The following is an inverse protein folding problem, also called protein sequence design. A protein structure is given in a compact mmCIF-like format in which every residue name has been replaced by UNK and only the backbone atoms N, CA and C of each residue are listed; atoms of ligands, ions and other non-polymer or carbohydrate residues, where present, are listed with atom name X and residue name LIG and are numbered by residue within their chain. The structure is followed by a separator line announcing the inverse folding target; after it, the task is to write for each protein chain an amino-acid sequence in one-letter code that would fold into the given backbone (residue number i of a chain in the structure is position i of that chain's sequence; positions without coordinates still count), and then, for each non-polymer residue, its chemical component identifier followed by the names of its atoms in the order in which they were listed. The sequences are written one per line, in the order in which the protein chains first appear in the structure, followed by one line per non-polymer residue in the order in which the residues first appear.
data_IF_182863399869
#
_entry.id   IF_182863399869
#
_cell.length_a   1.000
_cell.length_b   1.000
_cell.length_c   1.000
_cell.angle_alpha   90.00
_cell.angle_beta   90.00
_cell.angle_gamma   90.00
#
_symmetry.space_group_name_H-M   'P 1'
#
loop_
_entity.id
_entity.type
_entity.pdbx_description
1 polymer ?
#
# COMPACT_ATOMS: atom_id res chain seq x y z
N UNK A 1 8.54 28.95 -24.60
CA UNK A 1 7.36 28.27 -23.50
C UNK A 1 7.54 27.58 -23.06
N UNK A 2 8.09 27.99 -21.81
CA UNK A 2 8.35 27.32 -20.88
C UNK A 2 7.84 26.23 -20.08
N UNK A 3 8.06 25.09 -20.10
CA UNK A 3 7.76 23.43 -19.59
C UNK A 3 6.21 23.74 -18.61
N UNK A 4 6.35 24.43 -17.89
CA UNK A 4 5.08 24.96 -16.75
C UNK A 4 4.16 25.35 -17.61
N UNK A 5 4.27 26.27 -18.64
CA UNK A 5 3.25 27.12 -19.63
C UNK A 5 2.40 26.31 -20.42
N UNK A 6 2.92 25.00 -21.01
CA UNK A 6 2.44 23.91 -21.60
C UNK A 6 1.64 22.85 -20.73
N UNK A 7 2.21 22.61 -19.66
CA UNK A 7 1.14 22.11 -18.57
C UNK A 7 0.02 22.23 -18.12
N UNK A 8 0.23 23.78 -17.62
CA UNK A 8 -0.40 24.47 -17.46
C UNK A 8 -1.78 24.44 -18.47
N UNK A 9 -1.71 24.74 -19.64
CA UNK A 9 -2.52 24.75 -20.43
C UNK A 9 -3.49 23.77 -20.80
N UNK A 10 -2.58 22.57 -20.94
CA UNK A 10 -3.15 20.79 -21.14
C UNK A 10 -4.07 20.87 -19.28
N UNK A 11 -3.71 21.07 -18.62
CA UNK A 11 -4.64 21.00 -16.98
C UNK A 11 -5.90 21.63 -16.85
N UNK A 12 -5.71 23.22 -17.30
CA UNK A 12 -6.53 24.56 -17.06
C UNK A 12 -8.28 23.99 -17.27
N UNK A 13 -8.27 22.94 -18.19
CA UNK A 13 -9.64 22.50 -18.07
C UNK A 13 -10.15 21.46 -16.89
N UNK A 14 -9.04 20.55 -16.81
CA UNK A 14 -9.17 19.93 -15.53
C UNK A 14 -9.26 20.35 -13.63
N UNK A 15 -9.04 21.88 -14.00
CA UNK A 15 -9.26 22.73 -12.69
C UNK A 15 -10.58 23.48 -12.76
N UNK A 16 -11.56 23.35 -13.59
CA UNK A 16 -12.96 24.27 -13.88
C UNK A 16 -13.65 23.12 -12.83
N UNK A 17 -13.94 24.06 -12.17
CA UNK A 17 -15.18 23.78 -11.04
C UNK A 17 -16.43 22.68 -11.87
N UNK A 18 -16.78 21.82 -11.13
CA UNK A 18 -17.68 21.03 -11.61
C UNK A 18 -19.07 21.24 -10.64
N UNK A 19 -19.08 20.58 -9.28
CA UNK A 19 -19.70 21.69 -7.91
C UNK A 19 -19.44 21.96 -6.90
N UNK A 20 -20.08 22.49 -5.80
CA UNK A 20 -19.69 23.02 -4.55
C UNK A 20 -20.43 22.36 -3.76
N UNK A 21 -19.80 21.23 -2.80
CA UNK A 21 -19.79 20.97 -1.79
C UNK A 21 -19.62 21.55 -0.34
N UNK A 22 -20.06 22.29 -0.04
CA UNK A 22 -20.23 23.13 1.78
C UNK A 22 -19.52 24.50 1.18
N UNK A 23 -18.19 24.44 1.55
CA UNK A 23 -17.30 26.00 0.95
C UNK A 23 -16.38 25.33 0.00
N UNK A 24 -16.08 24.06 -0.28
CA UNK A 24 -15.23 23.03 -1.07
C UNK A 24 -15.87 23.59 -2.96
N UNK A 25 -14.63 23.89 -3.26
CA UNK A 25 -15.00 24.08 -4.89
C UNK A 25 -14.35 22.44 -5.42
N UNK A 26 -15.62 21.83 -5.71
CA UNK A 26 -14.66 20.31 -6.23
C UNK A 26 -14.70 20.95 -7.87
N UNK A 27 -13.56 20.08 -7.87
CA UNK A 27 -12.60 20.38 -9.76
C UNK A 27 -12.73 18.87 -10.35
N UNK A 28 -12.68 18.71 -11.95
CA UNK A 28 -12.08 17.93 -12.38
C UNK A 28 -11.35 16.68 -12.07
N UNK A 29 -9.91 17.63 -11.84
CA UNK A 29 -8.73 17.15 -11.43
C UNK A 29 -8.49 16.25 -10.17
N UNK A 30 -9.28 17.00 -9.33
CA UNK A 30 -9.91 16.43 -7.61
C UNK A 30 -10.68 14.87 -8.22
N UNK A 31 -11.75 14.56 -8.77
CA UNK A 31 -12.79 14.00 -8.67
C UNK A 31 -11.94 12.54 -9.98
N UNK A 32 -10.86 12.85 -10.79
CA UNK A 32 -10.28 11.82 -11.17
C UNK A 32 -9.10 11.65 -10.50
N UNK A 33 -8.09 12.23 -9.63
CA UNK A 33 -7.37 11.83 -8.26
C UNK A 33 -7.91 10.70 -7.77
N UNK A 34 -9.24 11.15 -7.05
CA UNK A 34 -9.92 10.39 -5.92
C UNK A 34 -10.23 9.23 -6.50
N UNK A 35 -11.34 9.28 -7.90
CA UNK A 35 -11.77 7.70 -8.47
C UNK A 35 -10.19 7.16 -8.81
N UNK A 36 -9.31 7.64 -9.64
CA UNK A 36 -8.13 6.93 -9.85
C UNK A 36 -7.29 5.83 -8.72
N UNK A 37 -7.32 7.14 -7.40
CA UNK A 37 -6.81 6.89 -6.14
C UNK A 37 -7.88 5.46 -5.83
N UNK A 38 -8.90 5.31 -5.31
CA UNK A 38 -10.01 4.36 -5.06
C UNK A 38 -9.68 3.19 -5.85
N UNK A 39 -9.50 3.45 -7.02
CA UNK A 39 -8.97 2.31 -8.13
C UNK A 39 -7.64 1.74 -7.47
N UNK A 40 -6.74 2.52 -7.41
CA UNK A 40 -5.53 2.19 -6.82
C UNK A 40 -5.43 0.95 -5.32
N UNK A 41 -6.35 1.88 -4.56
CA UNK A 41 -6.63 1.01 -3.02
C UNK A 41 -7.12 -0.02 -3.24
N UNK A 42 -8.61 -0.05 -4.52
CA UNK A 42 -9.44 -1.61 -4.49
C UNK A 42 -8.49 -2.47 -4.80
N UNK A 43 -7.29 -2.35 -5.98
CA UNK A 43 -6.44 -3.20 -6.35
C UNK A 43 -5.43 -3.94 -5.18
N UNK A 44 -5.00 -2.97 -4.44
CA UNK A 44 -4.26 -3.03 -3.24
C UNK A 44 -5.03 -3.77 -2.72
N UNK A 45 -6.30 -4.06 -2.04
CA UNK A 45 -7.49 -5.08 -1.32
C UNK A 45 -7.26 -6.42 -2.09
N UNK A 46 -7.31 -6.08 -3.29
CA UNK A 46 -7.35 -7.34 -4.01
C UNK A 46 -5.98 -8.03 -3.98
N UNK A 47 -4.96 -7.84 -3.44
CA UNK A 47 -3.26 -8.24 -3.68
C UNK A 47 -3.05 -8.13 -5.29
N UNK A 48 -3.75 -7.20 -6.34
CA UNK A 48 -3.44 -7.35 -7.61
C UNK A 48 -2.20 -5.91 -7.91
N UNK A 49 -1.42 -6.74 -8.56
CA UNK A 49 -0.15 -6.41 -9.39
C UNK A 49 -0.91 -5.19 -9.89
N UNK A 50 -1.37 -4.78 -10.78
CA UNK A 50 -2.35 -3.68 -11.29
C UNK A 50 -1.99 -2.49 -10.97
N UNK A 51 -2.00 -2.51 -9.44
CA UNK A 51 -2.48 -1.70 -8.44
C UNK A 51 -1.00 -0.18 -8.83
N UNK A 52 0.52 -1.10 -8.82
CA UNK A 52 1.33 -0.36 -9.18
C UNK A 52 0.97 0.48 -10.79
N UNK A 53 1.13 0.00 -11.76
CA UNK A 53 0.48 0.97 -12.92
C UNK A 53 -0.83 2.35 -13.07
N UNK A 54 -1.54 1.81 -12.02
CA UNK A 54 -2.30 2.69 -11.59
C UNK A 54 -1.89 3.52 -10.74
N UNK A 55 -1.44 3.61 -9.74
CA UNK A 55 -0.80 4.53 -8.90
C UNK A 55 0.00 4.68 -9.60
N UNK A 56 1.17 4.55 -10.08
CA UNK A 56 2.02 5.45 -11.25
C UNK A 56 1.48 6.46 -12.12
N UNK A 57 0.23 6.10 -13.10
CA UNK A 57 -0.26 6.87 -13.51
C UNK A 57 -1.37 8.06 -12.61
N UNK A 58 -1.38 7.78 -11.62
CA UNK A 58 -2.29 8.89 -10.98
C UNK A 58 -0.69 9.78 -9.72
N UNK A 59 0.30 9.16 -9.37
CA UNK A 59 1.13 9.83 -9.05
C UNK A 59 1.96 10.68 -10.71
N UNK A 60 2.08 10.62 -11.70
CA UNK A 60 2.31 11.09 -12.66
C UNK A 60 1.77 12.53 -13.02
N UNK A 61 0.14 12.09 -12.80
CA UNK A 61 -1.09 13.25 -13.08
C UNK A 61 -1.05 14.07 -12.11
N UNK A 62 -1.04 13.61 -10.27
CA UNK A 62 -0.52 15.02 -9.38
C UNK A 62 1.19 15.46 -9.32
N UNK A 63 1.98 14.62 -9.65
CA UNK A 63 3.39 15.46 -10.51
C UNK A 63 2.99 16.27 -11.28
N UNK A 64 2.42 16.31 -12.48
CA UNK A 64 1.86 17.28 -13.36
C UNK A 64 0.91 18.38 -13.02
N UNK A 65 0.17 17.95 -11.88
CA UNK A 65 -1.04 19.05 -11.22
C UNK A 65 -0.10 20.02 -10.43
N UNK A 66 0.43 19.61 -9.68
CA UNK A 66 1.46 20.44 -8.92
C UNK A 66 2.55 21.30 -8.97
N UNK A 67 2.93 20.39 -10.18
CA UNK A 67 4.10 21.26 -10.88
C UNK A 67 3.77 22.68 -11.29
N UNK A 68 2.26 22.70 -12.03
CA UNK A 68 1.61 23.32 -12.49
C UNK A 68 1.23 24.49 -11.47
N UNK A 69 1.10 24.23 -10.39
CA UNK A 69 0.62 24.97 -9.36
C UNK A 69 1.92 25.64 -8.64
N UNK A 70 2.42 24.99 -9.14
CA UNK A 70 4.29 25.90 -8.61
C UNK A 70 4.48 25.23 -6.83
N UNK A 71 3.61 23.94 -6.50
CA UNK A 71 3.61 23.08 -5.19
C UNK A 71 5.17 22.35 -5.52
N UNK A 72 6.24 22.77 -5.50
CA UNK A 72 6.92 21.88 -5.84
C UNK A 72 7.25 21.15 -4.70
N UNK A 73 7.00 21.29 -3.55
CA UNK A 73 7.13 20.33 -2.33
C UNK A 73 5.99 18.81 -2.50
N UNK A 74 4.98 19.15 -3.07
CA UNK A 74 4.13 18.07 -2.80
C UNK A 74 4.43 17.47 -4.81
N UNK A 75 5.04 18.17 -5.45
CA UNK A 75 5.50 17.28 -6.64
C UNK A 75 6.80 16.65 -6.68
N UNK A 76 7.72 17.22 -5.43
CA UNK A 76 9.03 16.16 -4.76
C UNK A 76 8.42 15.26 -4.20
N UNK A 77 7.18 15.22 -3.32
CA UNK A 77 6.91 13.77 -2.91
C UNK A 77 6.01 12.74 -3.74
N UNK A 78 5.31 13.63 -4.81
CA UNK A 78 5.26 12.31 -6.05
C UNK A 78 6.32 11.90 -6.83
N UNK A 79 7.31 12.34 -7.02
CA UNK A 79 8.50 11.56 -7.22
C UNK A 79 9.25 10.36 -6.46
N UNK A 80 8.89 10.59 -4.90
CA UNK A 80 9.64 9.81 -4.08
C UNK A 80 8.10 8.85 -4.07
N UNK A 81 7.33 8.68 -4.07
CA UNK A 81 6.27 7.55 -4.52
C UNK A 81 5.88 7.26 -6.06
N UNK A 82 6.63 7.44 -7.00
CA UNK A 82 6.86 7.32 -8.37
C UNK A 82 8.53 6.00 -8.01
N UNK A 83 8.92 6.57 -7.55
CA UNK A 83 10.09 5.51 -7.26
C UNK A 83 9.63 3.93 -6.53
N UNK A 84 8.91 4.36 -5.47
CA UNK A 84 8.38 3.59 -4.42
C UNK A 84 7.69 2.57 -5.19
N UNK A 85 6.68 3.24 -6.45
CA UNK A 85 6.00 2.33 -6.64
C UNK A 85 6.32 1.52 -7.95
N UNK A 86 7.64 2.14 -8.26
CA UNK A 86 8.18 1.29 -9.77
C UNK A 86 9.11 -0.14 -8.49
N UNK A 87 9.71 0.11 -7.50
CA UNK A 87 10.28 -0.80 -6.70
C UNK A 87 9.23 -1.90 -6.30
N UNK A 88 8.27 -1.11 -5.95
CA UNK A 88 7.04 -2.34 -5.58
C UNK A 88 6.44 -3.03 -6.67
N UNK A 89 6.66 -2.50 -7.52
CA UNK A 89 6.03 -3.39 -9.04
C UNK A 89 6.84 -4.43 -9.17
N UNK A 90 8.16 -4.20 -9.39
CA UNK A 90 9.34 -4.86 -9.23
C UNK A 90 9.58 -6.31 -8.32
N UNK A 91 9.36 -6.01 -7.20
CA UNK A 91 9.27 -6.62 -6.13
C UNK A 91 8.24 -7.74 -6.15
N UNK A 92 6.85 -6.98 -6.59
CA UNK A 92 5.59 -8.15 -6.34
C UNK A 92 6.15 -9.01 -7.67
N UNK A 93 6.14 -8.89 -8.62
CA UNK A 93 6.43 -9.83 -9.55
C UNK A 93 7.47 -10.42 -9.91
N UNK A 94 8.62 -10.38 -9.15
CA UNK A 94 9.58 -11.26 -9.24
C UNK A 94 10.54 -11.07 -7.85
N UNK A 95 9.82 -10.81 -6.42
CA UNK A 95 10.52 -10.58 -5.17
C UNK A 95 10.46 -12.67 -4.47
N UNK A 96 9.92 -13.04 -4.98
CA UNK A 96 9.44 -14.47 -4.77
C UNK A 96 10.42 -15.23 -4.66
N UNK A 97 10.49 -16.69 -3.90
CA UNK A 97 11.41 -17.52 -4.42
C UNK A 97 11.68 -17.76 -5.44
N UNK A 98 12.56 -18.00 -6.30
CA UNK A 98 12.96 -18.16 -7.62
C UNK A 98 12.83 -17.47 -8.50
N UNK A 99 12.76 -15.70 -8.33
CA UNK A 99 12.03 -14.95 -8.91
C UNK A 99 10.56 -15.15 -9.28
N UNK A 100 10.08 -15.76 -8.72
CA UNK A 100 8.60 -15.93 -9.11
C UNK A 100 7.89 -14.57 -7.95
N UNK A 101 6.44 -14.52 -8.67
CA UNK A 101 5.39 -13.53 -7.38
C UNK A 101 5.40 -13.40 -5.92
N UNK A 102 5.83 -12.56 -5.60
CA UNK A 102 6.25 -12.67 -4.32
C UNK A 102 4.86 -13.06 -3.19
N UNK A 103 4.48 -13.18 -2.19
CA UNK A 103 3.37 -14.19 -1.63
C UNK A 103 3.36 -13.05 -0.42
N UNK A 104 2.26 -13.31 0.28
CA UNK A 104 2.01 -12.41 1.39
C UNK A 104 2.66 -13.15 2.53
N UNK A 105 2.97 -11.79 3.35
CA UNK A 105 3.65 -12.43 4.56
C UNK A 105 3.55 -11.29 5.80
N UNK A 106 4.01 -11.37 7.14
CA UNK A 106 4.13 -10.84 7.99
C UNK A 106 5.27 -9.98 8.01
N UNK A 107 5.07 -8.73 8.67
CA UNK A 107 6.46 -7.82 8.71
C UNK A 107 7.34 -8.41 9.95
N UNK A 108 9.02 -9.01 10.14
CA UNK A 108 9.25 -8.77 11.11
C UNK A 108 8.92 -8.43 12.44
N UNK A 109 9.06 -8.27 13.44
CA UNK A 109 9.27 -7.51 15.00
C UNK A 109 10.45 -6.39 14.56
N UNK A 110 11.83 -7.10 14.24
CA UNK A 110 12.59 -5.94 14.01
C UNK A 110 12.47 -4.75 13.15
N UNK A 111 11.73 -4.97 11.71
CA UNK A 111 11.37 -4.17 10.84
C UNK A 111 10.37 -3.40 11.32
N UNK A 112 9.18 -4.11 11.89
CA UNK A 112 8.56 -3.04 12.90
C UNK A 112 8.91 -1.98 14.10
N UNK A 113 9.34 -2.41 14.50
CA UNK A 113 10.53 -1.80 15.53
C UNK A 113 10.97 -0.18 14.74
N UNK A 114 11.91 -0.93 13.96
CA UNK A 114 12.97 0.05 13.07
C UNK A 114 12.08 1.30 12.01
N UNK A 115 10.62 1.01 11.89
CA UNK A 115 10.05 1.74 11.69
C UNK A 115 9.27 2.26 12.04
N UNK A 116 8.49 2.27 13.47
CA UNK A 116 8.35 3.24 14.56
C UNK A 116 9.29 4.08 15.32
N UNK A 117 10.87 3.25 15.22
CA UNK A 117 11.87 4.37 15.82
C UNK A 117 12.45 5.49 14.89
N UNK A 118 12.02 5.00 13.46
CA UNK A 118 12.22 6.36 12.25
C UNK A 118 10.91 6.98 11.91
N UNK A 119 9.55 6.68 12.31
CA UNK A 119 8.66 7.72 12.33
C UNK A 119 8.76 9.00 13.23
N UNK A 120 9.30 8.86 14.48
CA UNK A 120 9.87 10.02 15.26
C UNK A 120 10.83 11.03 14.58
N UNK A 121 11.69 10.39 14.37
CA UNK A 121 13.10 11.85 13.53
C UNK A 121 12.46 11.77 11.92
N UNK A 122 11.67 11.13 11.33
CA UNK A 122 11.16 11.35 9.91
C UNK A 122 10.48 12.53 9.97
N UNK A 123 9.24 12.52 11.10
CA UNK A 123 8.10 13.33 11.19
C UNK A 123 8.85 14.45 11.61
N UNK A 124 9.46 14.78 12.79
CA UNK A 124 10.08 15.82 13.26
C UNK A 124 10.98 16.65 11.82
N UNK A 125 11.53 15.81 11.06
CA UNK A 125 12.16 16.80 9.94
C UNK A 125 11.51 16.97 8.58
N UNK A 126 10.26 16.22 8.38
CA UNK A 126 9.46 16.96 7.52
C UNK A 126 8.96 18.08 8.36
N UNK A 127 8.59 18.28 9.89
CA UNK A 127 7.80 18.85 10.30
C UNK A 127 8.71 20.72 9.92
N UNK A 128 10.11 20.22 10.19
CA UNK A 128 11.02 21.50 10.10
C UNK A 128 10.87 21.90 8.81
N UNK A 129 11.15 21.42 7.77
CA UNK A 129 10.63 21.20 6.58
C UNK A 129 9.96 21.80 5.90
N UNK A 130 8.24 21.50 6.68
CA UNK A 130 7.19 21.93 6.11
C UNK A 130 6.88 23.78 6.93
N UNK A 131 7.42 23.50 7.56
CA UNK A 131 6.82 25.08 8.93
C UNK A 131 8.07 26.05 7.94
N UNK A 132 9.28 25.79 7.22
CA UNK A 132 10.10 26.59 6.31
C UNK A 132 9.51 27.03 5.10
N UNK A 133 8.25 26.11 4.53
CA UNK A 133 8.04 26.11 3.38
C UNK A 133 6.32 26.42 3.52
N UNK A 134 6.00 27.33 4.97
CA UNK A 134 5.10 28.05 5.24
C UNK A 134 3.98 27.25 5.18
N UNK A 135 3.75 25.73 5.47
CA UNK A 135 2.60 24.81 5.48
C UNK A 135 1.97 25.11 6.50
N UNK A 136 0.23 24.92 6.21
CA UNK A 136 -0.98 25.30 7.07
C UNK A 136 -0.53 24.23 8.50
N UNK A 137 -0.34 23.11 8.38
CA UNK A 137 -0.05 21.99 9.32
C UNK A 137 0.89 21.38 9.54
N UNK A 138 2.18 22.03 9.30
CA UNK A 138 3.33 21.37 8.94
C UNK A 138 3.33 19.81 9.98
N UNK A 139 3.06 19.79 10.95
CA UNK A 139 3.31 18.85 12.18
C UNK A 139 2.59 17.10 11.20
N UNK A 140 1.11 17.33 11.23
CA UNK A 140 0.02 17.25 10.96
C UNK A 140 0.21 16.38 9.48
N UNK A 141 0.64 16.98 8.69
CA UNK A 141 1.07 16.48 7.28
C UNK A 141 2.20 15.73 7.02
N UNK A 142 3.31 16.32 7.94
CA UNK A 142 4.66 15.65 8.23
C UNK A 142 4.47 14.14 8.64
N UNK A 143 3.20 13.81 9.79
CA UNK A 143 3.71 12.99 10.68
C UNK A 143 2.73 11.85 9.27
N UNK A 144 1.27 12.18 8.41
CA UNK A 144 0.47 11.58 7.52
C UNK A 144 1.51 10.70 6.89
N UNK A 145 2.16 11.97 6.01
CA UNK A 145 3.45 11.69 4.99
C UNK A 145 4.50 10.39 5.67
N UNK A 146 5.05 10.52 6.46
CA UNK A 146 6.16 9.52 7.29
C UNK A 146 4.67 8.04 7.90
N UNK A 147 4.02 8.24 8.12
CA UNK A 147 3.06 7.05 8.30
C UNK A 147 2.34 6.49 6.90
N UNK A 148 2.32 7.18 5.85
CA UNK A 148 1.90 6.77 4.10
C UNK A 148 3.58 6.09 3.75
N UNK A 149 4.76 6.66 4.21
CA UNK A 149 6.10 5.88 3.54
C UNK A 149 6.11 4.97 4.21
N UNK A 150 5.96 4.87 5.43
CA UNK A 150 5.92 3.27 6.16
C UNK A 150 5.16 2.12 6.02
N UNK A 151 3.97 2.48 5.47
CA UNK A 151 2.76 1.89 4.99
C UNK A 151 2.94 1.68 3.44
N UNK A 152 3.51 2.39 2.51
CA UNK A 152 3.92 1.94 1.21
C UNK A 152 5.26 0.88 1.35
N UNK A 153 6.64 1.62 1.82
CA UNK A 153 7.37 0.19 2.00
C UNK A 153 6.99 -0.89 2.26
N UNK A 154 5.84 -1.53 3.19
CA UNK A 154 5.39 -2.57 3.67
C UNK A 154 4.49 -2.71 2.97
N UNK A 155 3.65 -2.63 2.07
CA UNK A 155 3.24 -2.58 0.93
C UNK A 155 3.76 -3.13 -0.08
N UNK A 156 5.00 -2.48 -0.29
CA UNK A 156 6.11 -3.23 -1.45
C UNK A 156 6.43 -4.35 -0.94
N UNK A 157 6.41 -5.01 -0.18
CA UNK A 157 7.38 -5.72 0.95
C UNK A 157 5.79 -7.11 1.54
N UNK A 158 5.21 -6.38 0.39
CA UNK A 158 3.42 -7.71 0.45
C UNK A 158 3.33 -8.03 2.44
N UNK A 159 3.52 -7.11 3.12
CA UNK A 159 3.28 -7.20 4.69
C UNK A 159 1.92 -6.76 4.63
N UNK A 160 0.91 -7.55 5.62
CA UNK A 160 -0.08 -6.92 6.09
C UNK A 160 0.15 -5.84 6.86
N UNK A 161 1.11 -5.64 7.66
CA UNK A 161 0.67 -4.75 9.13
C UNK A 161 0.99 -3.27 7.88
N UNK A 162 1.13 -3.27 6.42
CA UNK A 162 0.88 -1.97 5.37
C UNK A 162 -0.31 -1.20 6.52
N UNK A 163 -1.37 -2.17 6.06
CA UNK A 163 -3.21 -1.77 6.44
C UNK A 163 -2.82 -0.93 7.79
N UNK A 164 -2.27 -0.89 9.31
CA UNK A 164 -2.14 -0.18 10.39
C UNK A 164 -1.97 1.00 10.11
N UNK A 165 -1.19 1.28 9.17
CA UNK A 165 -0.22 2.36 8.89
C UNK A 165 -1.13 3.44 7.95
N UNK A 166 -1.52 2.58 7.03
CA UNK A 166 -2.78 2.91 6.51
C UNK A 166 -4.01 3.89 6.93
N UNK A 167 -4.39 2.93 7.87
CA UNK A 167 -5.51 3.21 8.51
C UNK A 167 -5.26 4.37 9.65
N UNK A 168 -3.58 4.73 10.09
CA UNK A 168 -3.81 5.64 10.91
C UNK A 168 -3.44 6.85 10.65
N UNK A 169 -3.06 6.62 9.22
CA UNK A 169 -2.52 7.92 8.27
C UNK A 169 -4.31 8.22 8.24
N UNK A 170 -5.30 7.80 7.51
CA UNK A 170 -6.47 7.78 7.36
C UNK A 170 -7.32 8.68 8.51
N UNK A 171 -7.21 8.03 9.59
CA UNK A 171 -7.89 8.50 10.82
C UNK A 171 -7.32 10.11 11.38
N UNK A 172 -5.89 10.13 10.63
CA UNK A 172 -5.40 11.72 11.20
C UNK A 172 -5.81 12.71 10.27
N UNK A 173 -5.26 12.42 9.08
CA UNK A 173 -6.20 13.20 7.43
C UNK A 173 -7.55 13.31 7.75
N UNK A 174 -8.59 12.65 7.87
CA UNK A 174 -10.26 12.54 7.99
C UNK A 174 -10.27 13.52 9.15
N UNK A 175 -10.29 13.50 10.10
CA UNK A 175 -10.57 15.21 11.07
C UNK A 175 -9.58 16.45 10.15
N UNK A 176 -8.16 16.81 9.84
CA UNK A 176 -7.37 17.23 9.34
C UNK A 176 -8.06 18.06 8.12
N UNK A 177 -8.82 17.27 7.16
CA UNK A 177 -8.95 17.89 5.92
C UNK A 177 -10.78 18.18 6.27
N UNK A 178 -11.49 17.79 7.13
CA UNK A 178 -12.56 18.46 7.84
C UNK A 178 -12.54 19.47 8.30
N UNK A 179 -11.29 19.97 9.25
CA UNK A 179 -10.82 21.08 9.85
C UNK A 179 -10.16 22.66 8.85
N UNK A 180 -10.21 21.63 7.73
CA UNK A 180 -9.53 22.90 6.83
C UNK A 180 -10.67 23.38 5.72
N UNK A 181 -11.77 22.71 5.89
CA UNK A 181 -12.89 23.26 5.11
C UNK A 181 -12.95 22.51 4.05
N UNK A 182 -12.30 21.05 3.61
CA UNK A 182 -12.07 20.33 2.79
C UNK A 182 -13.18 19.18 2.66
N UNK A 183 -14.26 19.53 2.65
CA UNK A 183 -15.49 18.21 3.11
C UNK A 183 -15.31 16.87 1.68
N UNK A 184 -15.25 17.45 0.81
CA UNK A 184 -14.85 16.26 -0.55
C UNK A 184 -14.13 15.30 0.17
N UNK A 185 -12.74 16.22 0.01
CA UNK A 185 -11.76 15.11 0.27
C UNK A 185 -11.56 14.47 1.89
N UNK A 186 -12.30 14.90 2.61
CA UNK A 186 -12.61 14.23 4.31
C UNK A 186 -13.60 12.80 4.13
N UNK A 187 -14.73 13.10 2.97
CA UNK A 187 -15.50 12.38 2.65
C UNK A 187 -14.65 11.14 2.21
N UNK A 188 -13.94 11.34 1.24
CA UNK A 188 -12.76 10.48 0.25
C UNK A 188 -11.67 9.78 1.20
N UNK A 189 -11.69 10.17 2.08
CA UNK A 189 -10.72 9.44 3.44
C UNK A 189 -11.40 8.84 4.34
N UNK A 190 -12.44 8.53 4.43
CA UNK A 190 -13.75 8.23 5.52
C UNK A 190 -13.79 6.57 4.31
N UNK A 191 -14.00 7.02 2.94
CA UNK A 191 -14.41 5.78 2.26
C UNK A 191 -12.81 4.78 2.36
N UNK A 192 -11.38 5.97 1.79
CA UNK A 192 -10.55 4.88 2.22
C UNK A 192 -9.50 4.15 3.27
N UNK A 193 -10.54 4.48 4.46
CA UNK A 193 -10.22 3.97 5.82
C UNK A 193 -11.41 2.82 5.66
N UNK A 194 -12.07 2.81 5.22
CA UNK A 194 -13.23 1.61 5.01
C UNK A 194 -12.44 0.67 4.09
N UNK A 195 -12.42 1.08 3.23
CA UNK A 195 -10.99 0.03 2.22
C UNK A 195 -9.92 -0.78 2.70
N UNK A 196 -9.36 0.64 3.94
CA UNK A 196 -7.73 -0.23 4.75
C UNK A 196 -8.93 -1.00 5.45
N UNK A 197 -9.33 -1.45 6.06
CA UNK A 197 -9.88 -2.40 6.77
C UNK A 197 -10.61 -3.53 5.88
N UNK A 198 -11.16 -2.93 5.19
CA UNK A 198 -11.75 -4.42 3.82
C UNK A 198 -9.89 -4.95 3.50
N UNK A 199 -9.14 -4.57 2.83
CA UNK A 199 -8.19 -4.90 2.57
C UNK A 199 -6.99 -6.04 3.95
N UNK A 200 -7.07 -5.28 5.07
CA UNK A 200 -6.65 -6.07 6.03
C UNK A 200 -7.38 -7.13 6.31
N UNK A 201 -8.89 -7.08 6.49
CA UNK A 201 -9.50 -8.74 6.64
C UNK A 201 -9.28 -9.14 5.44
N UNK A 202 -9.28 -9.02 3.72
CA UNK A 202 -9.10 -10.20 2.84
C UNK A 202 -7.43 -10.70 3.22
N UNK A 203 -6.73 -9.91 3.36
CA UNK A 203 -5.01 -10.31 3.55
C UNK A 203 -5.23 -11.39 4.66
N UNK A 204 -5.56 -10.59 5.74
CA UNK A 204 -5.60 -12.03 6.73
C UNK A 204 -6.18 -13.10 6.77
N UNK A 205 -7.17 -12.94 6.04
CA UNK A 205 -8.31 -14.12 5.26
C UNK A 205 -6.99 -15.26 4.40
N UNK A 206 -6.22 -14.62 3.37
CA UNK A 206 -5.68 -15.34 2.71
C UNK A 206 -4.26 -15.59 3.22
N UNK A 207 -3.83 -15.26 4.35
CA UNK A 207 -3.04 -15.58 5.37
C UNK A 207 -3.12 -16.71 6.48
N UNK A 208 -4.44 -16.88 6.45
CA UNK A 208 -4.94 -17.55 7.66
C UNK A 208 -5.01 -19.32 6.55
N UNK A 209 -5.45 -19.32 5.74
CA UNK A 209 -5.59 -20.07 4.15
C UNK A 209 -4.89 -20.09 4.08
N UNK A 210 -3.77 -20.17 3.80
CA UNK A 210 -2.13 -20.28 3.30
C UNK A 210 -1.51 -21.28 4.58
N UNK A 211 -1.75 -20.87 5.36
CA UNK A 211 -1.50 -21.83 6.83
C UNK A 211 -1.78 -23.32 7.21
N UNK A 212 -2.97 -23.35 7.03
CA UNK A 212 -4.28 -24.13 7.31
C UNK A 212 -3.86 -25.46 5.96
N UNK A 213 -3.43 -24.96 4.93
CA UNK A 213 -2.69 -25.47 3.46
C UNK A 213 -1.53 -26.09 3.77
N UNK A 214 -0.84 -25.53 4.50
CA UNK A 214 0.80 -25.62 4.76
C UNK A 214 0.47 -27.03 6.08
N UNK A 215 -0.58 -26.79 7.32
CA UNK A 215 -0.64 -27.59 8.24
C UNK A 215 -1.57 -29.00 7.73
N UNK A 216 -2.21 -29.23 6.96
CA UNK A 216 -3.01 -30.31 6.38
C UNK A 216 -1.98 -31.27 5.72
N UNK A 217 -0.89 -30.74 4.63
CA UNK A 217 0.59 -31.67 3.82
C UNK A 217 0.92 -32.50 4.94
N UNK A 218 1.61 -31.70 6.21
CA UNK A 218 2.30 -32.37 7.19
C UNK A 218 1.63 -33.59 8.04
N UNK A 219 0.35 -33.59 8.49
CA UNK A 219 -0.50 -34.83 9.00
C UNK A 219 -0.34 -35.90 8.03
N UNK A 220 -0.10 -36.04 6.78
CA UNK A 220 -0.57 -37.22 5.78
C UNK A 220 0.81 -38.22 5.75
N UNK A 221 1.95 -38.19 6.55
CA UNK A 221 3.16 -38.62 6.11
C UNK A 221 3.97 -40.16 7.45
N UNK A 222 3.00 -40.14 8.36
CA UNK A 222 3.09 -40.75 9.75
C UNK A 222 2.09 -41.82 9.53
N UNK A 223 1.79 -42.86 8.76
CA UNK A 223 0.51 -43.99 9.23
C UNK A 223 0.80 -45.21 8.00
N UNK A 224 2.14 -45.66 7.78
CA UNK A 224 2.24 -47.16 7.73
C UNK A 224 3.39 -47.71 7.66
N UNK A 225 3.84 -48.52 8.82
CA UNK A 225 4.60 -49.45 8.98
C UNK A 225 4.65 -50.71 9.93
N UNK A 226 3.64 -50.95 9.47
CA UNK A 226 3.11 -52.41 10.39
C UNK A 226 3.18 -53.35 8.77
N UNK A 227 4.30 -54.40 9.19
CA UNK A 227 4.49 -55.27 8.43
C UNK A 227 4.33 -56.38 9.47
N UNK A 228 3.30 -57.69 8.73
CA UNK A 228 3.07 -58.40 9.15
C UNK A 228 4.45 -59.17 9.50
N UNK A 229 4.64 -59.63 11.04
CA UNK A 229 5.77 -60.80 11.46
C UNK A 229 4.90 -62.48 11.05
N UNK A 230 4.99 -62.98 10.14
CA UNK A 230 4.45 -64.43 9.48
C UNK A 230 5.77 -65.56 10.03
N UNK A 231 5.64 -66.41 10.96
CA UNK A 231 6.20 -67.32 11.69
C UNK A 231 5.82 -68.40 10.33
N UNK A 232 6.79 -69.27 9.74
CA UNK A 232 6.40 -70.53 9.40
C UNK A 232 7.40 -71.21 8.87
N UNK A 233 7.74 -72.44 9.88
CA UNK A 233 8.92 -73.23 9.66
C UNK A 233 8.56 -74.51 8.56
N UNK A 234 9.62 -75.36 8.65
CA UNK A 234 9.63 -76.87 7.84
C UNK A 234 9.75 -76.72 6.46
N UNK A 235 11.51 -77.37 5.95
CA UNK A 235 11.99 -78.57 6.06
C UNK A 235 11.53 -79.35 4.86
N UNK A 236 12.37 -79.77 4.15
CA UNK A 236 12.54 -81.25 3.01
C UNK A 236 13.41 -80.65 1.79
N UNK A 237 14.73 -80.86 2.13
CA UNK A 237 15.89 -82.36 1.14
C UNK A 237 15.19 -82.33 -0.07
N UNK A 238 15.99 -82.76 -0.80
CA UNK A 238 16.49 -83.81 -1.87
C UNK A 238 16.57 -83.08 -3.56
N UNK A 239 17.89 -83.67 -3.98
CA UNK A 239 18.57 -84.19 -4.89
C UNK A 239 17.75 -83.66 -6.68
N UNK A 240 18.43 -83.19 -7.17
CA UNK A 240 19.61 -84.15 -8.40
C UNK A 240 20.38 -82.67 -9.43
#
# INVERSE_FOLDING_TARGET
MAVPDMLGGLIAPLNQQVFQLGQDAVTWSELLGFATGAVCVWLCVRASVWNFPVGIANNLFFLALFWSARLYADASLQVVYLVLAAHGWLLWLRGGERRTRRRLGRASRTTLLVLLALLVPVTWGLTVLLTRAHDVAPFWDALTTALSLAAQWLLNAKQIENWYFWIAADLVYIPLYFTKGLDLTGIVYVLFLAMCLMGWRSWRGELAAARSATGAGDGTGTGDSGGPSGTGATDRTVTA
#
